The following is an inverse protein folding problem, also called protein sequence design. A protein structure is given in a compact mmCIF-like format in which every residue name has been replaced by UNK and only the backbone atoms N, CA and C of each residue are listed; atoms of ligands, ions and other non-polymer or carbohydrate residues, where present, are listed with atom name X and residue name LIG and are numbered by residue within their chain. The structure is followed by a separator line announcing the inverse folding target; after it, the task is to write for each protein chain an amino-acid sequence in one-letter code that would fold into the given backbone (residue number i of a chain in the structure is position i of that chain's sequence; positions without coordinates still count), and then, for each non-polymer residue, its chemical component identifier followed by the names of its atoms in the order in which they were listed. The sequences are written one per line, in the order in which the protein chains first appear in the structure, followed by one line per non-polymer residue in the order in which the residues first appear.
data_IF_613911037022
#
_entry.id   IF_613911037022
#
_cell.length_a   1.000
_cell.length_b   1.000
_cell.length_c   1.000
_cell.angle_alpha   90.00
_cell.angle_beta   90.00
_cell.angle_gamma   90.00
#
_symmetry.space_group_name_H-M   'P 1'
#
loop_
_entity.id
_entity.type
_entity.pdbx_description
1 polymer ?
#
# COMPACT_ATOMS: atom_id res chain seq x y z
N UNK A 1 -3.49 -3.84 11.93
CA UNK A 1 -2.22 -4.00 11.11
C UNK A 1 -1.05 -4.33 12.23
N UNK A 2 -0.16 -5.92 11.82
CA UNK A 2 1.28 -6.17 12.01
C UNK A 2 2.04 -5.54 11.42
N UNK A 3 3.37 -5.19 12.24
CA UNK A 3 4.38 -3.95 11.67
C UNK A 3 4.77 -5.57 12.18
N UNK A 4 6.50 -5.93 11.40
CA UNK A 4 6.85 -7.16 11.87
C UNK A 4 8.35 -6.99 11.50
N UNK A 5 9.15 -7.33 12.45
CA UNK A 5 10.40 -7.06 12.53
C UNK A 5 11.43 -8.40 11.20
N UNK A 6 12.65 -7.83 10.79
CA UNK A 6 13.37 -8.47 9.80
C UNK A 6 13.50 -9.73 10.44
N UNK A 7 13.92 -9.95 11.94
CA UNK A 7 14.35 -11.11 12.12
C UNK A 7 12.47 -12.28 12.24
N UNK A 8 11.80 -11.68 12.61
CA UNK A 8 10.64 -12.44 12.70
C UNK A 8 10.17 -12.95 11.15
N UNK A 9 10.45 -11.80 10.22
CA UNK A 9 9.85 -12.38 8.77
C UNK A 9 11.56 -13.31 8.21
N UNK A 10 12.49 -13.47 8.99
CA UNK A 10 13.66 -14.39 8.50
C UNK A 10 13.11 -15.95 9.25
N UNK A 11 12.88 -15.87 10.06
CA UNK A 11 12.18 -16.81 11.27
C UNK A 11 10.62 -17.93 10.46
N UNK A 12 10.21 -16.95 9.63
CA UNK A 12 8.87 -17.63 8.99
C UNK A 12 9.30 -17.19 7.72
N UNK A 13 9.96 -17.20 6.95
CA UNK A 13 10.28 -16.95 5.36
C UNK A 13 9.87 -18.11 4.54
N UNK A 14 9.38 -19.38 4.82
CA UNK A 14 8.93 -20.32 4.29
C UNK A 14 7.46 -20.36 3.97
N UNK A 15 7.07 -20.27 5.59
CA UNK A 15 5.39 -20.40 5.65
C UNK A 15 4.93 -19.37 5.34
N UNK A 16 5.41 -17.90 4.77
CA UNK A 16 4.71 -16.79 4.32
C UNK A 16 4.28 -16.59 3.07
N UNK A 17 3.54 -16.28 3.25
CA UNK A 17 3.18 -15.14 0.49
C UNK A 17 3.98 -14.29 0.98
N UNK A 18 5.51 -14.28 0.38
CA UNK A 18 5.61 -12.91 0.80
C UNK A 18 5.50 -11.89 -0.48
N UNK A 19 5.21 -10.32 -0.37
CA UNK A 19 4.72 -9.82 -1.92
C UNK A 19 5.44 -8.25 -2.16
N UNK A 20 6.57 -8.59 -2.51
CA UNK A 20 7.32 -7.12 -2.88
C UNK A 20 6.34 -6.24 -3.41
N UNK A 21 5.90 -4.66 -2.88
CA UNK A 21 4.57 -3.77 -2.90
C UNK A 21 5.38 -2.43 -3.56
N UNK A 22 6.43 -2.53 -4.20
CA UNK A 22 7.23 -1.31 -4.37
C UNK A 22 6.78 -0.12 -5.37
N UNK A 23 6.39 0.59 -5.31
CA UNK A 23 6.02 1.76 -6.37
C UNK A 23 7.03 2.95 -5.95
N UNK A 24 6.56 3.72 -7.14
CA UNK A 24 7.49 5.01 -7.24
C UNK A 24 7.25 6.30 -7.83
N UNK A 25 6.97 7.17 -7.01
CA UNK A 25 6.63 8.45 -7.65
C UNK A 25 7.34 8.57 -9.23
N UNK A 26 6.76 9.05 -10.56
CA UNK A 26 7.24 8.83 -11.58
C UNK A 26 8.73 10.29 -12.00
N UNK A 27 8.47 11.26 -11.05
CA UNK A 27 9.87 12.49 -10.80
C UNK A 27 10.90 11.27 -10.46
N UNK A 28 10.77 10.17 -9.60
CA UNK A 28 11.55 9.61 -9.28
C UNK A 28 12.54 8.94 -10.27
N UNK A 29 12.40 8.25 -11.39
CA UNK A 29 12.44 7.89 -12.66
C UNK A 29 13.50 6.64 -11.94
N UNK A 30 12.42 5.74 -11.11
CA UNK A 30 12.44 4.09 -10.75
C UNK A 30 11.64 3.71 -11.17
N UNK A 31 12.38 2.33 -11.66
CA UNK A 31 11.33 1.09 -12.25
C UNK A 31 11.35 -0.03 -11.09
N UNK A 32 10.18 -0.53 -10.19
CA UNK A 32 10.65 -1.05 -9.15
C UNK A 32 10.42 -2.53 -9.80
N UNK A 33 9.53 -3.08 -10.81
CA UNK A 33 10.15 -4.08 -11.20
C UNK A 33 10.92 -4.58 -11.71
N UNK A 34 12.19 -3.63 -12.13
CA UNK A 34 13.64 -3.69 -12.26
C UNK A 34 14.48 -3.82 -11.32
N UNK A 35 14.00 -3.19 -9.79
CA UNK A 35 14.55 -3.30 -8.80
C UNK A 35 14.25 -4.50 -8.04
N UNK A 36 13.61 -5.38 -8.38
CA UNK A 36 12.74 -6.14 -7.48
C UNK A 36 13.42 -7.80 -8.15
N UNK A 37 13.59 -7.13 -9.53
CA UNK A 37 14.51 -8.54 -10.82
C UNK A 37 16.08 -8.55 -9.88
N UNK A 38 16.09 -7.36 -9.50
CA UNK A 38 17.84 -7.09 -9.22
C UNK A 38 17.99 -7.17 -7.92
N UNK A 39 17.12 -7.21 -7.29
CA UNK A 39 17.54 -7.71 -5.61
C UNK A 39 16.18 -7.70 -4.74
N UNK A 40 15.54 -8.84 -4.56
CA UNK A 40 14.10 -9.20 -3.55
C UNK A 40 14.12 -10.12 -2.62
N UNK A 41 13.22 -9.83 -1.75
CA UNK A 41 13.47 -10.89 -0.58
C UNK A 41 12.86 -12.55 -0.84
N UNK A 42 13.57 -13.41 -0.61
CA UNK A 42 13.32 -14.80 -1.43
C UNK A 42 12.06 -14.95 -1.28
N UNK A 43 11.73 -16.16 -2.11
CA UNK A 43 10.02 -16.38 -1.82
C UNK A 43 9.16 -15.14 -2.10
N UNK A 44 9.41 -14.12 -2.71
CA UNK A 44 8.20 -13.20 -2.76
C UNK A 44 8.20 -12.87 -4.10
N UNK A 45 6.84 -12.50 -4.50
CA UNK A 45 6.42 -12.09 -5.39
C UNK A 45 6.47 -10.91 -5.67
N UNK A 46 6.19 -9.85 -7.29
CA UNK A 46 5.97 -8.64 -7.37
C UNK A 46 4.29 -8.19 -7.28
N UNK A 47 4.14 -7.01 -7.28
CA UNK A 47 2.74 -6.45 -7.01
C UNK A 47 2.77 -5.61 -7.55
N UNK A 48 2.74 -5.02 -8.98
CA UNK A 48 2.52 -3.70 -10.18
C UNK A 48 0.94 -3.49 -9.19
N UNK A 49 1.20 -1.72 -8.75
CA UNK A 49 0.18 -1.01 -8.35
C UNK A 49 -0.33 -0.42 -9.37
N UNK A 50 0.61 -0.13 -10.71
CA UNK A 50 -0.07 0.40 -11.63
C UNK A 50 -0.77 -0.60 -12.96
N UNK A 51 -0.73 -1.69 -12.79
CA UNK A 51 -0.73 -2.89 -13.55
C UNK A 51 -2.44 -3.38 -12.88
N UNK A 52 -2.11 -3.52 -11.89
CA UNK A 52 -3.17 -4.05 -10.87
C UNK A 52 -4.15 -3.09 -10.58
N UNK A 53 -4.55 -1.74 -10.91
CA UNK A 53 -5.46 -0.61 -10.62
C UNK A 53 -6.61 -0.80 -11.69
N UNK A 54 -7.97 -0.39 -11.42
CA UNK A 54 -8.59 -0.45 -12.17
C UNK A 54 -8.69 0.57 -13.17
N UNK A 55 -8.47 0.26 -14.07
CA UNK A 55 -8.15 0.55 -15.80
C UNK A 55 -9.49 1.33 -16.71
N UNK A 56 -10.61 1.31 -16.34
CA UNK A 56 -11.75 2.14 -16.77
C UNK A 56 -11.82 3.32 -15.93
N UNK A 57 -11.02 4.52 -15.68
CA UNK A 57 -10.77 5.48 -15.05
C UNK A 57 -9.55 6.35 -15.31
N UNK A 58 -10.03 7.60 -15.27
CA UNK A 58 -8.83 8.42 -16.03
C UNK A 58 -8.10 8.58 -13.95
N UNK A 59 -8.35 8.19 -13.25
CA UNK A 59 -8.14 8.63 -11.70
C UNK A 59 -7.19 7.02 -11.46
N UNK A 60 -5.99 7.59 -10.91
CA UNK A 60 -4.68 6.57 -10.72
C UNK A 60 -5.05 5.65 -9.74
N UNK A 61 -4.73 4.66 -9.75
CA UNK A 61 -4.71 3.41 -8.24
C UNK A 61 -6.17 3.77 -7.19
N UNK A 62 -6.76 3.51 -8.49
CA UNK A 62 -8.59 2.99 -7.99
C UNK A 62 -8.74 1.52 -7.90
N UNK A 63 -9.14 1.15 -6.97
CA UNK A 63 -9.54 0.15 -6.61
C UNK A 63 -10.28 -0.91 -7.44
N UNK A 64 -9.69 -2.00 -8.38
CA UNK A 64 -10.22 -2.66 -9.46
C UNK A 64 -11.62 -3.50 -8.98
N UNK A 65 -12.47 -4.21 -9.85
CA UNK A 65 -13.54 -4.66 -9.33
C UNK A 65 -13.40 -5.84 -8.74
N UNK A 66 -14.19 -6.54 -7.67
CA UNK A 66 -13.88 -7.80 -6.98
C UNK A 66 -12.98 -9.06 -7.59
N UNK A 67 -13.91 -9.42 -8.99
CA UNK A 67 -13.47 -10.40 -9.97
C UNK A 67 -12.33 -10.37 -9.97
N UNK A 68 -11.83 -8.46 -10.53
CA UNK A 68 -10.59 -8.46 -10.70
C UNK A 68 -9.38 -8.74 -10.12
N UNK A 69 -9.67 -8.39 -8.75
CA UNK A 69 -9.06 -8.54 -7.84
C UNK A 69 -8.93 -10.00 -7.52
N UNK A 70 -9.58 -10.98 -8.00
CA UNK A 70 -9.55 -12.17 -7.20
C UNK A 70 -8.20 -12.68 -8.36
N UNK A 71 -8.68 -12.73 -9.11
CA UNK A 71 -7.34 -13.05 -10.49
C UNK A 71 -6.12 -12.42 -10.39
N UNK A 72 -6.17 -11.31 -10.15
CA UNK A 72 -4.83 -10.79 -9.36
C UNK A 72 -4.07 -11.83 -8.44
N UNK A 73 -4.95 -12.03 -7.22
CA UNK A 73 -4.49 -12.56 -6.33
C UNK A 73 -3.69 -14.10 -6.62
N UNK A 74 -4.87 -14.43 -7.54
CA UNK A 74 -4.59 -16.23 -7.98
C UNK A 74 -3.46 -15.90 -8.30
N UNK A 75 -3.46 -15.39 -9.59
CA UNK A 75 -1.79 -15.02 -10.44
C UNK A 75 -0.79 -15.13 -9.89
N UNK A 76 -1.40 -14.36 -8.71
CA UNK A 76 -0.16 -14.19 -7.67
C UNK A 76 0.22 -15.13 -6.95
N UNK A 77 -0.32 -16.87 -6.48
CA UNK A 77 -0.68 -17.72 -5.93
C UNK A 77 -0.55 -17.51 -4.40
N UNK A 78 -1.64 -16.42 -4.06
CA UNK A 78 -2.28 -16.29 -2.98
C UNK A 78 -3.61 -16.71 -3.11
N UNK A 79 -3.62 -17.19 -1.72
CA UNK A 79 -4.78 -17.87 -1.43
C UNK A 79 -5.50 -17.32 -0.02
N UNK A 80 -6.98 -17.14 0.06
CA UNK A 80 -7.71 -16.31 0.77
C UNK A 80 -7.19 -16.59 2.42
N UNK A 81 -6.70 -17.89 2.67
CA UNK A 81 -6.05 -18.49 4.20
C UNK A 81 -4.56 -18.14 4.50
N UNK A 82 -3.89 -17.54 3.42
CA UNK A 82 -2.41 -17.52 3.16
C UNK A 82 -2.37 -16.32 4.38
N UNK A 83 -0.72 -16.37 5.11
CA UNK A 83 -0.64 -15.50 5.89
C UNK A 83 0.43 -14.68 4.98
N UNK A 84 0.28 -13.65 4.33
CA UNK A 84 1.19 -12.47 3.58
C UNK A 84 2.09 -11.63 4.74
N UNK A 85 2.79 -11.36 3.97
CA UNK A 85 3.94 -10.50 3.99
C UNK A 85 4.02 -9.60 3.22
N UNK A 86 4.19 -8.18 3.22
CA UNK A 86 4.22 -7.50 2.51
C UNK A 86 4.78 -6.53 2.95
N UNK A 87 5.85 -6.15 1.80
CA UNK A 87 7.38 -4.78 1.86
C UNK A 87 7.36 -3.89 0.63
N UNK A 88 7.83 -2.94 1.25
CA UNK A 88 8.23 -2.28 -0.20
C UNK A 88 9.67 -1.53 0.17
N UNK A 89 10.46 -1.11 -1.33
CA UNK A 89 11.35 -0.45 -1.31
C UNK A 89 10.81 1.25 -1.68
N UNK A 90 9.92 2.08 -0.95
CA UNK A 90 9.37 3.03 -1.72
C UNK A 90 9.38 4.06 -0.27
N UNK A 91 9.99 5.54 -0.60
CA UNK A 91 9.46 6.28 0.19
C UNK A 91 8.44 6.43 0.41
N UNK A 92 7.24 6.47 -0.12
CA UNK A 92 5.92 6.47 -0.31
C UNK A 92 5.04 5.41 1.27
N UNK A 93 5.87 4.45 1.27
CA UNK A 93 5.15 3.12 2.00
C UNK A 93 4.63 2.37 1.45
N UNK A 94 4.03 2.16 0.09
CA UNK A 94 3.35 1.71 -1.21
C UNK A 94 3.21 0.46 -0.26
N UNK A 95 3.84 -0.36 0.31
CA UNK A 95 2.98 -1.51 1.46
C UNK A 95 1.64 -1.44 1.86
N UNK A 96 1.69 -0.08 2.28
CA UNK A 96 0.23 0.40 3.25
C UNK A 96 -0.76 0.14 2.26
N UNK A 97 -0.81 0.49 1.05
CA UNK A 97 -1.78 0.80 0.05
C UNK A 97 -2.00 -0.58 -0.70
N UNK A 98 -1.19 -1.81 -0.85
CA UNK A 98 -1.30 -2.59 -1.12
C UNK A 98 -2.29 -3.92 0.35
N UNK A 99 -1.63 -3.48 1.66
CA UNK A 99 -2.43 -4.19 3.35
C UNK A 99 -4.05 -3.59 2.95
N UNK A 100 -4.40 -2.13 2.59
CA UNK A 100 -5.54 -2.12 2.57
C UNK A 100 -5.80 -2.13 1.52
N UNK A 101 -5.93 -2.71 0.35
CA UNK A 101 -6.83 -3.32 -1.06
C UNK A 101 -6.81 -4.60 -0.41
N UNK A 102 -5.71 -5.86 0.29
CA UNK A 102 -6.17 -6.97 1.16
C UNK A 102 -6.89 -6.70 1.73
N UNK A 103 -7.10 -5.82 2.62
CA UNK A 103 -8.30 -5.71 3.60
C UNK A 103 -9.32 -5.48 3.02
N UNK A 104 -9.51 -4.69 2.09
CA UNK A 104 -10.83 -4.25 1.62
C UNK A 104 -11.18 -5.22 0.43
N UNK A 105 -10.54 -6.04 0.19
CA UNK A 105 -11.32 -7.78 -0.30
C UNK A 105 -11.62 -8.21 0.16
N UNK A 106 -11.39 -8.50 1.63
CA UNK A 106 -11.91 -9.44 2.58
C UNK A 106 -11.05 -10.54 2.79
N UNK A 107 -9.28 -10.03 2.99
CA UNK A 107 -8.62 -10.96 3.30
C UNK A 107 -8.22 -10.64 5.12
N UNK A 108 -7.85 -12.16 5.73
CA UNK A 108 -8.07 -11.96 7.13
C UNK A 108 -6.95 -10.76 7.71
N UNK A 109 -7.28 -9.62 8.39
CA UNK A 109 -6.55 -8.67 8.83
C UNK A 109 -5.41 -9.26 9.46
N UNK A 110 -5.57 -10.30 10.23
CA UNK A 110 -4.62 -10.91 11.57
C UNK A 110 -3.64 -11.93 10.36
N UNK A 111 -3.87 -11.84 9.34
CA UNK A 111 -3.05 -12.73 8.39
C UNK A 111 -2.41 -12.06 7.30
N UNK A 112 -2.36 -10.62 7.37
CA UNK A 112 -1.55 -9.14 6.81
C UNK A 112 -0.69 -8.79 7.87
N UNK A 113 0.34 -9.01 7.67
CA UNK A 113 1.49 -8.45 7.80
C UNK A 113 2.25 -7.43 7.02
N UNK A 114 3.03 -6.20 7.30
CA UNK A 114 4.54 -5.56 6.77
C UNK A 114 5.33 -5.34 7.73
N UNK A 115 6.53 -5.21 6.43
CA UNK A 115 7.87 -5.61 6.99
C UNK A 115 8.54 -3.98 7.37
N UNK A 116 8.43 -4.27 8.74
CA UNK A 116 8.69 -2.68 9.13
C UNK A 116 10.25 -2.24 8.83
N UNK A 117 9.96 -1.12 8.32
CA UNK A 117 11.47 -0.82 7.13
C UNK A 117 12.24 -1.07 6.09
N UNK A 118 11.16 -2.31 5.67
CA UNK A 118 10.76 -2.94 3.96
C UNK A 118 12.25 -3.33 3.80
N UNK A 119 12.48 -3.55 2.48
CA UNK A 119 13.97 -3.77 1.66
C UNK A 119 14.95 -2.83 2.16
N UNK A 120 14.65 -1.71 2.12
CA UNK A 120 16.23 -1.26 2.59
C UNK A 120 16.52 -1.28 4.08
N UNK A 121 15.85 -1.51 5.16
CA UNK A 121 16.26 -2.25 6.64
C UNK A 121 16.84 -3.76 6.51
N UNK A 122 16.01 -4.50 5.82
CA UNK A 122 16.37 -5.84 5.42
C UNK A 122 18.09 -6.05 4.52
N UNK A 123 18.33 -5.56 3.41
CA UNK A 123 19.65 -5.13 3.54
C UNK A 123 20.50 -4.64 4.43
N UNK A 124 20.17 -3.16 4.62
CA UNK A 124 20.74 -2.87 6.07
C UNK A 124 21.19 -3.85 6.85
N UNK A 125 20.64 -4.99 7.43
CA UNK A 125 20.82 -5.64 8.44
C UNK A 125 21.33 -7.34 7.69
N UNK A 126 21.87 -7.08 6.76
CA UNK A 126 22.67 -7.90 5.78
C UNK A 126 21.15 -9.26 6.02
N UNK A 127 20.36 -9.33 5.58
CA UNK A 127 19.93 -10.80 5.28
C UNK A 127 19.81 -10.91 4.09
N UNK A 128 19.00 -12.21 3.62
CA UNK A 128 19.12 -12.82 2.77
C UNK A 128 18.26 -12.07 1.32
N UNK A 129 19.29 -12.01 -0.04
CA UNK A 129 18.26 -11.35 -0.89
C UNK A 129 18.53 -12.40 -2.12
N UNK A 130 17.92 -12.34 -3.19
CA UNK A 130 18.01 -13.04 -4.43
C UNK A 130 17.83 -12.17 -5.85
N UNK A 131 17.92 -12.85 -6.99
CA UNK A 131 17.71 -12.75 -7.95
C UNK A 131 16.26 -13.89 -8.92
N UNK A 132 16.61 -14.39 -8.09
CA UNK A 132 15.77 -15.64 -8.30
C UNK A 132 13.84 -15.31 -8.39
N UNK A 133 13.62 -15.31 -9.74
CA UNK A 133 12.24 -15.48 -9.12
C UNK A 133 11.48 -16.77 -8.96
N UNK A 134 10.45 -15.99 -8.09
CA UNK A 134 9.55 -16.99 -7.20
C UNK A 134 8.79 -18.37 -8.18
N UNK A 135 8.83 -19.40 -8.56
CA UNK A 135 7.92 -20.03 -9.13
C UNK A 135 6.44 -19.85 -8.83
N UNK A 136 5.08 -19.58 -9.65
CA UNK A 136 4.34 -19.00 -9.10
C UNK A 136 3.34 -20.39 -9.48
N UNK A 137 2.88 -20.82 -8.30
CA UNK A 137 1.67 -22.06 -8.80
C UNK A 137 0.25 -21.15 -8.67
N UNK A 138 -0.19 -20.90 -9.91
CA UNK A 138 -1.83 -20.38 -9.81
C UNK A 138 -2.72 -20.87 -8.75
N UNK A 139 -3.45 -20.00 -7.98
CA UNK A 139 -4.47 -20.47 -6.81
C UNK A 139 -6.22 -19.92 -7.72
N UNK A 140 -6.62 -20.00 -6.47
CA UNK A 140 -8.06 -20.24 -6.44
C UNK A 140 -8.18 -18.72 -5.09
N UNK A 141 -8.17 -17.37 -5.43
CA UNK A 141 -8.38 -16.60 -4.46
C UNK A 141 -10.38 -15.79 -4.57
N UNK A 142 -10.85 -15.95 -3.30
CA UNK A 142 -12.37 -15.10 -3.58
C UNK A 142 -12.17 -13.91 -2.76
N UNK A 143 -12.23 -12.99 -3.92
CA UNK A 143 -12.36 -11.71 -2.96
C UNK A 143 -13.86 -11.79 -2.80
N UNK A 144 -13.52 -10.10 -1.38
CA UNK A 144 -15.57 -9.80 -0.93
C UNK A 144 -15.05 -8.50 -0.73
N UNK A 145 -15.77 -7.50 -0.89
CA UNK A 145 -15.66 -6.31 -0.69
C UNK A 145 -16.24 -5.82 0.85
N UNK A 146 -15.28 -5.13 1.18
CA UNK A 146 -15.97 -4.49 2.66
C UNK A 146 -16.55 -2.84 2.40
N UNK A 147 -17.65 -2.64 1.74
CA UNK A 147 -17.79 -1.40 0.98
C UNK A 147 -17.72 -0.73 1.91
N UNK A 148 -18.02 -0.71 3.28
CA UNK A 148 -17.81 0.20 4.69
C UNK A 148 -16.63 0.86 4.56
N UNK A 149 -15.30 0.06 3.86
CA UNK A 149 -14.22 0.66 4.05
C UNK A 149 -13.76 1.94 3.13
N UNK A 150 -14.83 2.58 2.43
CA UNK A 150 -14.35 2.88 1.27
C UNK A 150 -15.70 3.85 1.27
N UNK A 151 -15.77 5.27 1.25
CA UNK A 151 -16.99 6.07 0.58
C UNK A 151 -16.91 7.00 -0.32
N UNK A 152 -18.15 7.06 -1.15
CA UNK A 152 -18.23 7.92 -2.32
C UNK A 152 -18.34 8.84 -2.27
N UNK A 153 -18.28 9.86 -3.54
CA UNK A 153 -18.12 11.19 -4.04
C UNK A 153 -19.33 11.40 -3.15
N UNK A 154 -20.89 10.78 -3.52
CA UNK A 154 -21.99 11.30 -2.91
C UNK A 154 -21.86 11.46 -1.40
N UNK A 155 -21.37 11.03 -0.96
CA UNK A 155 -21.17 10.37 0.30
C UNK A 155 -20.51 11.47 1.16
N UNK A 156 -19.45 11.92 0.44
CA UNK A 156 -18.56 12.98 1.15
C UNK A 156 -18.92 14.54 0.53
N UNK A 157 -20.12 14.62 -0.23
CA UNK A 157 -20.60 15.26 -0.43
C UNK A 157 -22.15 15.72 0.27
N UNK A 158 -22.83 14.68 0.25
CA UNK A 158 -24.03 15.06 1.80
C UNK A 158 -22.94 14.85 2.88
N UNK A 159 -22.56 14.30 3.37
CA UNK A 159 -21.41 14.81 4.69
C UNK A 159 -20.96 15.92 4.79
N UNK A 160 -20.79 16.88 3.93
CA UNK A 160 -20.79 18.27 4.46
C UNK A 160 -21.50 19.17 4.72
N UNK A 161 -22.90 18.74 4.36
CA UNK A 161 -24.04 18.90 5.17
C UNK A 161 -24.51 18.43 6.74
N UNK A 162 -24.42 17.43 6.61
CA UNK A 162 -24.38 16.24 7.62
C UNK A 162 -23.45 16.49 8.97
N UNK A 163 -22.41 16.46 8.33
CA UNK A 163 -21.55 16.16 9.31
C UNK A 163 -21.36 14.85 10.07
N UNK A 164 -21.45 13.87 9.93
CA UNK A 164 -21.73 12.54 10.47
C UNK A 164 -20.58 12.21 10.58
N UNK A 165 -19.03 12.28 9.88
CA UNK A 165 -18.02 11.59 10.03
C UNK A 165 -17.42 12.79 9.77
N UNK A 166 -15.81 12.85 10.62
CA UNK A 166 -14.77 13.64 10.23
C UNK A 166 -14.10 13.37 9.24
N UNK A 167 -14.10 14.33 7.89
CA UNK A 167 -12.81 14.45 6.81
C UNK A 167 -11.57 14.57 7.26
N UNK A 168 -10.55 14.08 6.88
CA UNK A 168 -9.08 14.10 7.05
C UNK A 168 -8.63 13.93 5.91
N UNK A 169 -8.22 15.41 5.40
CA UNK A 169 -7.11 15.30 4.62
C UNK A 169 -5.83 15.18 5.04
N UNK A 170 -4.76 14.11 4.23
CA UNK A 170 -3.48 13.42 4.47
C UNK A 170 -2.46 14.54 3.86
N UNK A 171 -2.95 15.46 2.99
CA UNK A 171 -1.68 16.10 1.86
C UNK A 171 -1.02 16.96 2.70
N UNK A 172 -0.15 17.62 1.96
CA UNK A 172 0.49 18.78 2.92
C UNK A 172 -0.62 19.82 2.99
N UNK A 173 0.04 20.46 4.69
CA UNK A 173 -0.79 21.61 4.83
C UNK A 173 -1.23 23.10 3.33
N UNK A 174 -0.10 23.35 2.77
CA UNK A 174 0.07 24.09 1.75
C UNK A 174 -0.51 23.42 0.70
N UNK A 175 -0.91 22.89 0.37
CA UNK A 175 -2.00 22.11 -0.35
C UNK A 175 -3.57 22.28 -0.26
N UNK A 176 -3.56 21.86 1.00
CA UNK A 176 -4.96 21.87 1.89
C UNK A 176 -5.37 23.13 1.69
N UNK A 177 -4.20 23.88 2.10
CA UNK A 177 -4.99 25.49 2.32
C UNK A 177 -4.81 26.04 0.74
N UNK A 178 -3.89 25.67 -0.15
CA UNK A 178 -4.58 26.30 -1.41
C UNK A 178 -3.57 27.15 -1.95
N UNK A 179 -2.90 27.16 -1.01
CA UNK A 179 -1.14 27.93 -1.47
C UNK A 179 -0.73 27.98 -2.12
N UNK A 180 -0.43 26.34 -3.04
CA UNK A 180 0.19 25.57 -4.20
C UNK A 180 -0.89 25.24 -4.92
N UNK A 181 -0.40 24.85 -6.23
CA UNK A 181 -1.23 24.39 -7.33
C UNK A 181 -0.91 22.43 -7.06
N UNK A 182 -1.98 22.04 -7.01
CA UNK A 182 -2.16 20.33 -7.51
C UNK A 182 -1.22 20.25 -8.28
N UNK A 183 -0.33 19.26 -7.96
CA UNK A 183 0.76 18.25 -9.52
C UNK A 183 -0.10 17.76 -10.78
N UNK A 184 -2.11 17.65 -10.49
CA UNK A 184 -2.59 16.92 -11.90
C UNK A 184 -3.08 18.49 -12.20
N UNK A 185 -2.78 18.52 -13.76
CA UNK A 185 -3.57 19.39 -14.29
C UNK A 185 -5.93 18.93 -14.33
N UNK A 186 -6.19 20.34 -13.58
CA UNK A 186 -7.39 20.46 -14.32
C UNK A 186 -8.15 20.36 -12.75
N UNK A 187 -7.21 19.75 -11.36
CA UNK A 187 -7.72 20.08 -10.08
C UNK A 187 -7.57 21.03 -9.50
N UNK A 188 -8.82 21.88 -8.27
CA UNK A 188 -8.94 23.03 -8.03
C UNK A 188 -8.19 22.42 -6.62
N UNK A 189 -7.20 24.17 -5.97
CA UNK A 189 -6.83 23.98 -5.03
C UNK A 189 -7.33 24.11 -4.10
N UNK A 190 -7.04 23.65 -2.84
CA UNK A 190 -7.62 23.94 -1.35
C UNK A 190 -8.36 22.41 -0.68
N UNK A 191 -9.24 22.19 0.21
CA UNK A 191 -9.97 21.23 0.66
C UNK A 191 -10.90 20.88 0.42
N UNK A 192 -11.50 19.95 0.87
CA UNK A 192 -13.05 19.90 1.31
C UNK A 192 -13.40 20.54 2.12
N UNK A 193 -14.79 20.89 2.17
CA UNK A 193 -15.25 22.05 3.55
C UNK A 193 -15.65 21.21 4.61
N UNK A 194 -15.17 21.79 5.38
CA UNK A 194 -15.31 20.86 6.94
C UNK A 194 -13.83 19.74 7.21
N UNK A 195 -13.16 19.39 6.44
CA UNK A 195 -11.84 18.27 6.61
C UNK A 195 -11.51 19.29 7.47
N UNK A 196 -10.42 18.25 8.34
CA UNK A 196 -8.62 18.68 9.03
C UNK A 196 -7.88 18.64 8.00
N UNK A 197 -7.16 19.22 8.23
CA UNK A 197 -5.41 18.52 7.70
C UNK A 197 -4.14 18.08 8.34
N UNK A 198 -3.96 17.07 8.38
CA UNK A 198 -3.26 16.15 9.31
C UNK A 198 -2.18 15.64 7.81
N UNK A 199 -1.27 16.31 7.67
CA UNK A 199 -0.18 16.14 6.79
C UNK A 199 0.33 14.22 7.12
N UNK A 200 0.13 13.24 6.59
CA UNK A 200 1.08 12.08 6.15
C UNK A 200 2.86 12.27 6.84
N UNK A 201 3.42 12.82 5.98
CA UNK A 201 4.64 13.30 6.59
C UNK A 201 4.53 13.35 8.15
N UNK A 202 3.85 14.49 8.68
CA UNK A 202 4.09 14.96 10.09
C UNK A 202 3.73 13.32 10.95
N UNK A 203 3.06 12.23 10.65
CA UNK A 203 3.73 10.82 11.61
C UNK A 203 4.90 10.30 11.24
N UNK A 204 5.68 10.36 9.89
CA UNK A 204 6.81 9.65 9.95
C UNK A 204 7.72 10.24 10.65
N UNK A 205 8.12 11.63 10.88
CA UNK A 205 8.94 12.24 11.65
C UNK A 205 8.54 12.23 13.44
N UNK A 206 7.38 12.21 13.66
CA UNK A 206 6.86 12.04 15.16
C UNK A 206 7.72 10.74 15.95
N UNK A 207 7.36 9.60 14.95
CA UNK A 207 8.12 8.35 15.22
C UNK A 207 9.86 7.96 15.08
N UNK A 208 9.88 8.98 14.28
CA UNK A 208 11.73 9.19 14.56
C UNK A 208 12.03 9.72 15.74
N UNK A 209 11.21 10.72 16.34
CA UNK A 209 11.62 11.33 17.93
C UNK A 209 11.77 10.04 18.48
N UNK A 210 10.68 9.36 18.85
CA UNK A 210 9.98 8.32 19.57
C UNK A 210 11.24 7.27 19.65
N UNK A 211 12.26 6.94 18.47
CA UNK A 211 13.42 5.61 18.73
C UNK A 211 14.50 6.09 19.37
N UNK A 212 15.05 7.74 19.66
CA UNK A 212 15.95 8.42 19.94
C UNK A 212 16.07 8.81 21.07
N UNK A 213 14.91 7.96 22.12
CA UNK A 213 15.06 8.29 23.47
C UNK A 213 14.92 6.92 23.90
N UNK A 214 15.83 5.83 24.01
CA UNK A 214 15.67 4.62 24.40
C UNK A 214 17.46 3.65 24.37
#
# INVERSE_FOLDING_TARGET
MSLVTTDWVLENLNSLKIIDASWHMPAQKRNPAEEYLNAHIPNSVFFDLDENSEKDTDLPHMLPKQEVWGKIMSSLGINNNDDILIYDNSDLKSSCRLWFSLLYFGHDEKKIYILNGGLKKWIFENKPITKITTEIIESNYVANEKENLVVSFDQIKKNILSKSFNVIDARSLERFEGKVSEPRKGLRSGHIQNSFCLPSVSYTHLRAHETCTN
#
